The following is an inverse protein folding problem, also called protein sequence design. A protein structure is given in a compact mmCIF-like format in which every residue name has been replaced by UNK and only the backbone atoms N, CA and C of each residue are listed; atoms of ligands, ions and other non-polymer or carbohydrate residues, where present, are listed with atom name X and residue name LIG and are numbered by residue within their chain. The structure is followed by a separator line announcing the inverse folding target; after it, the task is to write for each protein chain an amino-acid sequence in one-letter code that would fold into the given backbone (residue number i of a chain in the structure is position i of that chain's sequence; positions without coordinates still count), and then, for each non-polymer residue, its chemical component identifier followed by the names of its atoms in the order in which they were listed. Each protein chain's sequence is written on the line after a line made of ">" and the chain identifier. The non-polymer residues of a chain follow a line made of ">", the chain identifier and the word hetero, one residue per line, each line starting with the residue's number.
data_IF_666920428726
#
_entry.id   IF_666920428726
#
_cell.length_a   1.000
_cell.length_b   1.000
_cell.length_c   1.000
_cell.angle_alpha   90.00
_cell.angle_beta   90.00
_cell.angle_gamma   90.00
#
_symmetry.space_group_name_H-M   'P 1'
#
loop_
_entity.id
_entity.type
_entity.pdbx_description
1 polymer ?
#
# COMPACT_ATOMS: atom_id res chain seq x y z
N UNK A 1 4.93 -2.28 -13.26
CA UNK A 1 4.21 -3.24 -11.94
C UNK A 1 3.20 -4.01 -12.58
N UNK A 2 1.64 -3.79 -13.17
CA UNK A 2 0.91 -4.73 -13.55
C UNK A 2 0.89 -5.94 -13.73
N UNK A 3 1.68 -5.78 -14.94
CA UNK A 3 1.95 -6.74 -16.22
C UNK A 3 3.54 -7.66 -15.77
N UNK A 4 4.42 -7.32 -14.63
CA UNK A 4 4.99 -8.27 -13.59
C UNK A 4 4.38 -8.90 -12.75
N UNK A 5 3.36 -8.46 -12.20
CA UNK A 5 2.46 -9.04 -11.28
C UNK A 5 1.58 -10.20 -11.83
N UNK A 6 0.64 -9.81 -13.12
CA UNK A 6 0.23 -10.65 -14.17
C UNK A 6 1.19 -11.93 -14.73
N UNK A 7 2.55 -12.05 -14.92
CA UNK A 7 3.42 -12.52 -15.65
C UNK A 7 4.01 -13.77 -13.94
N UNK A 8 3.60 -13.59 -12.80
CA UNK A 8 3.94 -14.04 -11.58
C UNK A 8 2.35 -14.56 -11.30
N UNK A 9 1.98 -14.70 -11.85
CA UNK A 9 0.48 -15.62 -11.75
C UNK A 9 -0.24 -15.00 -10.93
N UNK A 10 -0.52 -13.79 -10.59
CA UNK A 10 -1.64 -13.36 -9.79
C UNK A 10 -2.91 -12.77 -10.71
N UNK A 11 -4.13 -12.97 -10.03
CA UNK A 11 -5.45 -12.59 -11.15
C UNK A 11 -5.28 -11.18 -11.44
N UNK A 12 -5.46 -10.76 -12.93
CA UNK A 12 -5.69 -9.85 -13.05
C UNK A 12 -6.84 -9.26 -12.21
N UNK A 13 -8.07 -9.76 -11.98
CA UNK A 13 -8.99 -8.94 -11.13
C UNK A 13 -8.80 -8.94 -9.71
N UNK A 14 -7.94 -9.50 -9.06
CA UNK A 14 -7.06 -9.02 -7.77
C UNK A 14 -6.54 -8.23 -7.75
N UNK A 15 -5.65 -7.76 -8.72
CA UNK A 15 -4.79 -6.24 -8.80
C UNK A 15 -5.64 -4.74 -9.38
N UNK A 16 -6.01 -4.45 -8.16
CA UNK A 16 -6.21 -2.64 -8.16
C UNK A 16 -5.37 -2.09 -8.13
N UNK A 17 -5.31 -0.76 -9.38
CA UNK A 17 -4.04 0.11 -9.59
C UNK A 17 -4.49 1.41 -9.20
N UNK A 18 -3.92 2.32 -8.45
CA UNK A 18 -4.06 3.52 -7.76
C UNK A 18 -2.82 4.44 -8.61
N UNK A 19 -3.53 5.73 -9.53
CA UNK A 19 -2.95 6.23 -10.75
C UNK A 19 -2.68 7.76 -10.42
N UNK A 20 -3.54 8.23 -8.99
CA UNK A 20 -3.78 9.55 -8.75
C UNK A 20 -2.49 10.32 -7.70
N UNK A 21 -2.18 9.26 -7.45
CA UNK A 21 -1.26 9.81 -6.23
C UNK A 21 -0.15 10.53 -7.19
N UNK A 22 0.12 11.59 -6.90
CA UNK A 22 1.96 12.56 -7.07
C UNK A 22 2.71 12.38 -6.12
N UNK A 23 2.53 12.11 -4.99
CA UNK A 23 3.51 11.84 -3.52
C UNK A 23 3.04 11.14 -2.85
N UNK A 24 3.92 10.77 -2.25
CA UNK A 24 4.07 9.31 -0.95
C UNK A 24 2.49 9.45 -0.06
N UNK A 25 1.97 11.29 0.57
CA UNK A 25 1.18 11.50 1.26
C UNK A 25 0.09 11.13 0.54
N UNK A 26 -0.33 11.30 -0.57
CA UNK A 26 -1.50 11.22 -1.59
C UNK A 26 -1.25 9.40 -2.06
N UNK A 27 -0.31 8.74 -1.66
CA UNK A 27 -0.41 7.37 -2.00
C UNK A 27 -1.34 6.54 -1.08
N UNK A 28 -0.92 7.01 0.40
CA UNK A 28 -1.09 6.38 1.78
C UNK A 28 -2.91 6.92 1.56
N UNK A 29 -3.07 8.47 1.32
CA UNK A 29 -4.47 8.72 1.25
C UNK A 29 -5.45 8.19 0.75
N UNK A 30 -5.00 7.89 -0.39
CA UNK A 30 -5.87 6.50 -1.49
C UNK A 30 -6.08 5.38 -0.83
N UNK A 31 -4.60 4.80 -0.23
CA UNK A 31 -4.67 3.55 -0.16
C UNK A 31 -5.62 3.24 1.41
N UNK A 32 -5.61 4.46 1.93
CA UNK A 32 -6.94 4.42 3.57
C UNK A 32 -7.96 4.01 3.11
N UNK A 33 -8.72 4.61 1.94
CA UNK A 33 -9.88 4.49 1.24
C UNK A 33 -10.43 3.04 0.50
N UNK A 34 -8.98 2.32 -0.03
CA UNK A 34 -9.59 0.97 -0.51
C UNK A 34 -9.41 0.27 0.06
N UNK A 35 -8.35 0.40 1.63
CA UNK A 35 -8.31 -0.74 2.40
C UNK A 35 -9.59 -0.91 3.30
N UNK A 36 -10.16 0.48 3.68
CA UNK A 36 -11.33 0.55 4.25
C UNK A 36 -13.14 -0.09 3.31
N UNK A 37 -12.95 0.28 1.71
CA UNK A 37 -13.92 0.13 0.99
C UNK A 37 -14.17 -2.03 0.63
N UNK A 38 -12.85 -2.54 0.75
CA UNK A 38 -12.25 -3.27 0.34
C UNK A 38 -12.00 -4.44 1.98
N UNK A 39 -12.56 -3.58 3.29
CA UNK A 39 -12.48 -4.22 4.39
C UNK A 39 -11.38 -4.98 4.90
N UNK A 40 -10.12 -4.71 4.49
CA UNK A 40 -9.36 -5.54 4.57
C UNK A 40 -8.38 -5.18 6.42
N UNK A 41 -7.74 -6.02 6.56
CA UNK A 41 -7.47 -5.66 8.08
C UNK A 41 -6.07 -5.84 8.73
N UNK A 42 -5.64 -6.55 7.53
CA UNK A 42 -3.95 -6.69 7.59
C UNK A 42 -3.07 -6.53 5.87
N UNK A 43 -2.33 -6.24 5.71
CA UNK A 43 -1.45 -5.90 4.98
C UNK A 43 -0.09 -5.59 4.68
N UNK A 44 0.75 -5.90 3.84
CA UNK A 44 2.20 -5.60 3.49
C UNK A 44 2.33 -4.31 2.47
N UNK A 45 3.21 -3.75 3.15
CA UNK A 45 3.74 -2.53 2.51
C UNK A 45 5.37 -3.20 1.63
N UNK A 46 5.22 -2.89 0.31
CA UNK A 46 6.78 -3.27 0.05
C UNK A 46 7.07 -2.16 -0.88
N UNK A 47 8.25 -1.70 -0.32
CA UNK A 47 8.53 -0.75 -0.82
C UNK A 47 10.73 -0.59 -1.06
N UNK A 48 11.59 0.27 -1.79
CA UNK A 48 12.93 -0.25 -1.08
C UNK A 48 13.27 0.03 -0.16
N UNK A 49 14.21 -0.39 0.73
CA UNK A 49 14.60 -0.44 1.83
C UNK A 49 15.42 0.90 2.59
N UNK A 50 15.38 2.39 1.47
CA UNK A 50 16.03 4.11 2.14
C UNK A 50 14.13 3.89 2.02
N UNK A 51 13.60 3.49 1.59
CA UNK A 51 12.00 4.54 1.49
C UNK A 51 11.20 4.05 2.19
N UNK A 52 11.67 2.77 3.26
CA UNK A 52 10.43 2.38 4.13
C UNK A 52 10.28 3.02 5.53
N UNK A 53 11.39 4.05 5.76
CA UNK A 53 11.30 4.76 7.01
C UNK A 53 10.37 5.79 6.51
N UNK A 54 10.78 6.24 5.58
CA UNK A 54 9.68 7.75 5.26
C UNK A 54 8.38 7.12 5.05
N UNK A 55 7.35 6.44 4.68
CA UNK A 55 6.53 5.31 4.16
C UNK A 55 6.04 5.50 5.61
N UNK A 56 7.18 4.43 6.42
CA UNK A 56 6.44 4.44 8.18
C UNK A 56 6.04 5.68 8.45
N UNK A 57 7.08 6.21 8.91
CA UNK A 57 6.56 8.01 9.40
C UNK A 57 5.65 8.31 9.13
N UNK A 58 5.09 8.33 7.50
CA UNK A 58 3.66 9.04 7.05
C UNK A 58 2.46 8.23 7.65
N UNK A 59 2.58 6.89 7.77
CA UNK A 59 1.44 6.45 7.70
C UNK A 59 1.38 6.52 9.54
N UNK A 60 2.42 6.35 10.57
CA UNK A 60 2.40 6.47 11.98
C UNK A 60 1.24 8.08 12.08
N UNK A 61 1.53 9.40 11.00
CA UNK A 61 0.80 10.16 11.06
C UNK A 61 -0.86 9.95 10.85
N UNK A 62 -1.28 9.22 10.03
CA UNK A 62 -2.55 9.09 9.60
C UNK A 62 -3.06 8.06 10.86
N UNK A 63 -4.33 8.21 10.95
CA UNK A 63 -5.72 8.00 11.82
C UNK A 63 -5.95 6.57 11.59
N UNK A 64 -5.86 6.06 10.53
CA UNK A 64 -5.88 4.79 10.41
C UNK A 64 -5.06 3.66 10.67
N UNK A 65 -3.58 4.24 11.34
CA UNK A 65 -2.89 3.26 11.64
C UNK A 65 -2.57 1.82 12.41
N UNK A 66 -3.27 2.55 13.56
CA UNK A 66 -3.88 1.79 14.34
C UNK A 66 -5.31 0.29 14.06
N UNK A 67 -5.44 0.76 13.37
CA UNK A 67 -7.00 -0.22 12.79
C UNK A 67 -6.33 -1.34 11.91
N UNK A 68 -5.58 -1.41 11.34
CA UNK A 68 -4.47 -2.03 10.79
C UNK A 68 -3.46 -2.57 10.82
N UNK A 69 -3.63 -4.18 11.14
CA UNK A 69 -1.68 -4.80 11.48
C UNK A 69 -0.74 -4.76 9.70
N UNK A 70 -0.33 -3.71 9.56
CA UNK A 70 0.95 -3.20 8.88
C UNK A 70 2.05 -3.91 8.86
N UNK A 71 3.01 -4.90 7.85
CA UNK A 71 4.00 -5.70 7.74
C UNK A 71 4.66 -4.94 6.46
N UNK A 72 5.71 -4.31 7.29
CA UNK A 72 6.72 -3.67 5.92
C UNK A 72 7.75 -4.68 5.46
N UNK A 73 8.14 -4.74 3.78
CA UNK A 73 8.69 -5.94 3.02
C UNK A 73 10.11 -4.76 2.59
N UNK A 74 11.23 -4.63 2.84
CA UNK A 74 11.93 -3.97 1.94
C UNK A 74 12.26 -5.23 0.53
N UNK A 75 12.63 -4.35 -0.47
CA UNK A 75 12.83 -4.97 -1.84
C UNK A 75 14.29 -4.27 -2.56
#
# INVERSE_FOLDING_TARGET
>A
MKKYLIKGNIPEKSILKERKSISTKENIKFLSTIISKEKISKFSIISSKTHIPKVKNIIENFIFYDKYKIKYISV
#
